data_IF_283373992924
#
_entry.id   IF_283373992924
#
_cell.length_a   1.000
_cell.length_b   1.000
_cell.length_c   1.000
_cell.angle_alpha   90.00
_cell.angle_beta   90.00
_cell.angle_gamma   90.00
#
_symmetry.space_group_name_H-M   'P 1'
#
loop_
_entity.id
_entity.type
_entity.pdbx_description
1 polymer ?
#
# COMPACT_ATOMS: atom_id res chain seq x y z
N UNK A 1 -0.05 10.49 50.91
CA UNK A 1 -1.32 10.75 49.47
C UNK A 1 -0.78 10.50 48.16
N UNK A 2 -1.04 9.80 47.71
CA UNK A 2 -0.15 9.52 46.12
C UNK A 2 -1.66 9.79 45.27
N UNK A 3 -1.49 10.72 44.49
CA UNK A 3 -1.87 11.47 43.77
C UNK A 3 -2.44 10.25 42.34
N UNK A 4 -3.79 10.28 42.80
CA UNK A 4 -4.64 9.72 41.31
C UNK A 4 -3.89 9.58 40.36
N UNK A 5 -3.47 10.71 39.55
CA UNK A 5 -3.29 10.77 38.01
C UNK A 5 -1.95 9.91 37.67
N UNK A 6 -1.03 8.81 38.72
CA UNK A 6 -0.13 8.52 38.23
C UNK A 6 -0.15 7.04 37.91
N UNK A 7 -1.54 6.86 38.72
CA UNK A 7 -2.00 5.40 38.60
C UNK A 7 -2.42 5.12 36.98
N UNK A 8 -3.90 5.99 36.73
CA UNK A 8 -4.38 6.37 35.40
C UNK A 8 -3.63 6.12 34.10
N UNK A 9 -2.76 6.65 34.86
CA UNK A 9 -1.41 6.61 32.94
C UNK A 9 -1.12 5.35 33.13
N UNK A 10 -0.42 4.96 33.98
CA UNK A 10 0.07 3.21 34.27
C UNK A 10 -1.22 2.10 33.66
N UNK A 11 -2.36 2.80 34.46
CA UNK A 11 -3.02 1.24 33.39
C UNK A 11 -3.56 1.95 32.34
N UNK A 12 -3.38 2.62 31.83
CA UNK A 12 -3.21 2.81 30.36
C UNK A 12 -2.59 2.33 29.78
N UNK A 13 -1.33 2.71 30.09
CA UNK A 13 0.08 1.86 29.15
C UNK A 13 -0.27 1.02 28.80
N UNK A 14 -0.63 -0.01 29.94
CA UNK A 14 -0.70 -1.31 30.25
C UNK A 14 -1.65 -2.08 29.14
N UNK A 15 -3.07 -1.45 29.29
CA UNK A 15 -3.80 -2.25 27.57
C UNK A 15 -3.76 -1.53 26.51
N UNK A 16 -2.69 -0.99 26.30
CA UNK A 16 -1.98 -0.29 24.80
C UNK A 16 -1.37 -2.04 24.62
N UNK A 17 -0.71 -2.05 25.25
CA UNK A 17 0.29 -3.41 25.13
C UNK A 17 -0.48 -4.94 25.09
N UNK A 18 -1.16 -4.81 25.63
CA UNK A 18 -1.59 -5.82 26.67
C UNK A 18 -3.41 -6.22 25.63
N UNK A 19 -4.26 -5.44 25.33
CA UNK A 19 -5.57 -5.59 24.92
C UNK A 19 -5.83 -4.17 24.09
N UNK A 20 -5.09 -4.43 23.18
CA UNK A 20 -5.24 -2.94 22.32
C UNK A 20 -6.61 -2.85 21.83
N UNK A 21 -7.40 -3.54 21.38
CA UNK A 21 -8.67 -3.36 20.76
C UNK A 21 -9.58 -2.84 22.37
N UNK A 22 -9.57 -3.25 23.35
CA UNK A 22 -10.08 -2.32 24.76
C UNK A 22 -9.29 -1.24 24.64
N UNK A 23 -7.91 -0.63 24.66
CA UNK A 23 -7.51 0.56 24.94
C UNK A 23 -8.25 1.39 23.60
N UNK A 24 -8.17 1.15 22.59
CA UNK A 24 -8.87 2.24 21.16
C UNK A 24 -10.23 2.22 21.56
N UNK A 25 -11.30 1.09 22.40
CA UNK A 25 -12.39 1.76 22.68
C UNK A 25 -12.31 2.92 24.03
N UNK A 26 -11.72 2.44 24.52
CA UNK A 26 -11.40 3.56 25.81
C UNK A 26 -11.11 4.97 25.28
N UNK A 27 -9.92 4.81 24.82
CA UNK A 27 -9.67 6.37 23.91
C UNK A 27 -10.61 7.16 23.11
N UNK A 28 -11.29 6.01 22.29
CA UNK A 28 -12.28 6.79 21.55
C UNK A 28 -13.77 7.34 22.53
N UNK A 29 -13.93 7.02 23.72
CA UNK A 29 -14.67 7.23 24.68
C UNK A 29 -13.98 8.38 25.78
N UNK A 30 -12.66 8.15 26.03
CA UNK A 30 -12.16 9.36 26.72
C UNK A 30 -12.38 10.89 25.93
N UNK A 31 -12.15 10.62 23.96
CA UNK A 31 -12.18 11.99 23.35
C UNK A 31 -13.54 12.32 22.99
N UNK A 32 -14.29 11.18 23.18
CA UNK A 32 -16.14 11.50 22.42
C UNK A 32 -16.69 11.80 24.00
N UNK A 33 -16.53 11.89 25.59
CA UNK A 33 -16.07 12.92 26.54
C UNK A 33 -15.87 13.56 27.05
N UNK A 34 -14.86 14.15 26.01
CA UNK A 34 -13.90 15.64 26.16
C UNK A 34 -12.70 15.10 27.48
N UNK A 35 -12.87 13.80 27.98
CA UNK A 35 -11.81 13.79 29.41
C UNK A 35 -10.10 14.21 28.83
N UNK A 36 -9.69 15.34 28.06
CA UNK A 36 -8.48 15.39 27.87
C UNK A 36 -7.25 15.04 28.78
N UNK A 37 -7.57 15.20 29.78
CA UNK A 37 -6.81 14.63 30.79
C UNK A 37 -6.40 13.11 30.49
N UNK A 38 -7.33 12.28 30.18
CA UNK A 38 -7.17 11.07 30.90
C UNK A 38 -6.60 9.84 29.45
N UNK A 39 -6.53 11.02 28.24
CA UNK A 39 -6.21 10.38 27.01
C UNK A 39 -4.65 10.13 26.83
N UNK A 40 -4.43 8.95 26.43
CA UNK A 40 -2.98 8.73 26.18
C UNK A 40 -2.85 9.21 24.88
N UNK A 41 -2.14 10.57 24.73
CA UNK A 41 -1.94 11.25 23.96
C UNK A 41 -0.96 11.23 22.96
N UNK A 42 0.01 10.43 23.75
CA UNK A 42 1.69 9.85 23.04
C UNK A 42 1.17 8.82 21.74
N UNK A 43 0.87 7.75 22.51
CA UNK A 43 0.48 6.34 21.58
C UNK A 43 -0.81 6.54 20.58
N UNK A 44 -1.98 7.49 20.87
CA UNK A 44 -2.70 7.91 20.14
C UNK A 44 -2.25 8.57 18.78
N UNK A 45 -1.09 10.19 19.10
CA UNK A 45 -1.00 10.60 17.83
C UNK A 45 0.28 9.21 17.04
N UNK A 46 0.46 8.20 17.67
CA UNK A 46 1.33 7.30 17.08
C UNK A 46 0.77 6.30 16.15
N UNK A 47 -0.43 6.37 16.74
CA UNK A 47 -1.39 5.32 15.73
C UNK A 47 -2.25 6.02 15.02
N UNK A 48 -2.40 7.57 15.09
CA UNK A 48 -2.95 8.11 13.93
C UNK A 48 -2.37 8.62 12.96
N UNK A 49 -0.52 8.68 13.40
CA UNK A 49 0.52 8.92 12.33
C UNK A 49 0.43 7.59 11.44
N UNK A 50 0.32 6.52 12.20
CA UNK A 50 0.67 4.99 11.91
C UNK A 50 -0.47 4.63 10.61
N UNK A 51 -1.81 4.82 10.96
CA UNK A 51 -2.93 4.96 9.69
C UNK A 51 -2.42 5.90 8.47
N UNK A 52 -1.60 6.88 8.43
CA UNK A 52 -1.25 7.60 7.67
C UNK A 52 -0.08 6.76 6.58
N UNK A 53 0.92 6.63 7.57
CA UNK A 53 1.83 5.35 7.02
C UNK A 53 1.37 4.37 6.04
N UNK A 54 0.87 3.69 6.89
CA UNK A 54 0.02 2.34 6.21
C UNK A 54 -0.95 2.94 4.65
N UNK A 55 -1.69 3.83 4.70
CA UNK A 55 -2.35 4.15 3.25
C UNK A 55 -1.18 4.23 2.47
N UNK A 56 -0.10 5.33 2.33
CA UNK A 56 0.62 5.30 1.86
C UNK A 56 1.72 3.93 1.66
N UNK A 57 1.78 2.99 2.48
CA UNK A 57 2.53 1.80 2.09
C UNK A 57 1.68 1.13 1.37
N UNK A 58 0.49 1.06 1.35
CA UNK A 58 -0.58 0.37 0.51
C UNK A 58 -0.42 0.76 -1.05
N UNK A 59 -0.36 1.92 -1.53
CA UNK A 59 -0.10 2.09 -2.32
C UNK A 59 0.99 1.85 -3.56
N UNK A 60 1.89 1.90 -2.87
CA UNK A 60 3.23 1.33 -2.75
C UNK A 60 2.93 -0.22 -3.23
N UNK A 61 2.49 -0.79 -2.59
CA UNK A 61 2.53 -2.00 -2.63
C UNK A 61 1.64 -2.36 -3.69
N UNK A 62 0.46 -1.82 -3.91
CA UNK A 62 -0.06 -1.97 -5.30
C UNK A 62 0.52 -1.69 -6.19
N UNK A 63 1.41 -0.67 -6.37
CA UNK A 63 2.32 -0.34 -7.38
C UNK A 63 3.41 -1.51 -7.75
N UNK A 64 4.11 -2.16 -6.76
CA UNK A 64 4.61 -3.13 -7.00
C UNK A 64 4.13 -4.26 -8.09
N UNK A 65 2.83 -4.73 -7.42
CA UNK A 65 2.50 -5.72 -7.57
C UNK A 65 2.17 -5.75 -9.19
N UNK A 66 1.13 -4.49 -9.74
CA UNK A 66 0.57 -4.21 -10.91
C UNK A 66 2.15 -4.07 -11.93
N UNK A 67 3.76 -3.38 -11.31
CA UNK A 67 4.10 -3.06 -12.35
C UNK A 67 4.63 -4.31 -12.48
N UNK A 68 5.12 -5.10 -11.49
CA UNK A 68 5.79 -6.35 -11.67
C UNK A 68 4.71 -7.81 -12.63
N UNK A 69 3.40 -7.53 -12.49
CA UNK A 69 3.04 -7.79 -13.38
C UNK A 69 3.15 -7.54 -14.79
N UNK A 70 3.09 -6.37 -15.09
CA UNK A 70 3.68 -5.78 -16.13
C UNK A 70 4.57 -5.92 -17.09
N UNK A 71 5.45 -5.75 -16.27
CA UNK A 71 7.24 -6.39 -16.21
C UNK A 71 6.99 -7.86 -16.98
N UNK A 72 6.16 -9.12 -15.78
CA UNK A 72 6.34 -10.68 -16.19
C UNK A 72 5.89 -10.10 -17.64
N UNK A 73 4.51 -9.31 -17.88
CA UNK A 73 3.98 -9.48 -19.45
C UNK A 73 4.60 -9.02 -20.56
N UNK A 74 4.99 -8.37 -20.30
CA UNK A 74 6.41 -7.50 -21.41
C UNK A 74 7.11 -8.70 -21.75
N UNK A 75 7.78 -9.20 -21.19
CA UNK A 75 9.31 -9.88 -21.00
C UNK A 75 8.70 -11.76 -21.20
N UNK A 76 7.40 -12.31 -20.46
CA UNK A 76 7.37 -13.34 -20.79
C UNK A 76 5.96 -13.88 -21.91
N UNK A 77 5.58 -13.05 -22.60
CA UNK A 77 4.74 -13.34 -23.72
C UNK A 77 4.51 -14.54 -24.13
N UNK A 78 4.95 -15.73 -23.56
CA UNK A 78 4.30 -17.01 -23.39
C UNK A 78 3.75 -18.02 -22.71
N UNK A 79 3.84 -17.17 -21.25
CA UNK A 79 3.70 -17.40 -19.83
C UNK A 79 1.88 -16.64 -19.49
N UNK A 80 1.61 -15.29 -20.50
CA UNK A 80 0.52 -14.78 -20.06
C UNK A 80 -0.36 -15.95 -19.51
N UNK A 81 -1.20 -15.10 -18.95
CA UNK A 81 -2.65 -15.89 -18.48
C UNK A 81 -3.59 -15.11 -18.40
N UNK A 82 -4.70 -15.50 -17.69
CA UNK A 82 -5.71 -15.03 -17.30
C UNK A 82 -5.99 -14.73 -15.86
N UNK A 83 -4.76 -15.08 -14.99
CA UNK A 83 -4.79 -14.77 -13.85
C UNK A 83 -3.66 -13.71 -13.48
N UNK A 84 -3.04 -13.41 -14.56
CA UNK A 84 -1.75 -12.55 -14.30
C UNK A 84 -3.04 -10.87 -15.03
N UNK A 85 -3.49 -11.06 -16.21
CA UNK A 85 -4.39 -10.12 -16.94
C UNK A 85 -5.50 -9.62 -15.43
N UNK A 86 -6.18 -10.99 -14.60
CA UNK A 86 -7.09 -10.10 -13.27
C UNK A 86 -5.81 -9.38 -12.57
N UNK A 87 -5.15 -10.34 -11.83
CA UNK A 87 -4.28 -9.12 -11.31
C UNK A 87 -3.88 -7.68 -11.60
N UNK A 88 -3.29 -7.58 -12.67
CA UNK A 88 -3.43 -6.26 -13.52
C UNK A 88 -4.30 -5.31 -13.54
N UNK A 89 -5.60 -5.74 -13.82
CA UNK A 89 -7.19 -5.26 -13.80
C UNK A 89 -7.02 -5.07 -12.15
N UNK A 90 -6.81 -5.82 -11.12
CA UNK A 90 -7.57 -5.90 -9.55
C UNK A 90 -6.84 -4.70 -9.47
N UNK A 91 -5.44 -4.58 -9.48
CA UNK A 91 -4.42 -3.76 -8.96
C UNK A 91 -4.33 -1.85 -9.31
N UNK A 92 -4.86 -1.99 -10.66
CA UNK A 92 -5.13 -0.88 -11.88
C UNK A 92 -7.06 -0.06 -10.83
N UNK A 93 -7.30 -0.88 -10.80
CA UNK A 93 -8.85 -0.54 -10.02
C UNK A 93 -8.72 -0.01 -8.57
N UNK A 94 -8.62 -1.16 -7.93
CA UNK A 94 -7.55 -0.73 -6.41
C UNK A 94 -6.53 0.54 -6.19
N UNK A 95 -5.92 0.63 -6.82
CA UNK A 95 -4.89 1.95 -6.91
C UNK A 95 -5.89 3.37 -7.36
N UNK A 96 -6.80 3.08 -8.27
CA UNK A 96 -7.37 4.07 -8.80
C UNK A 96 -8.58 4.66 -7.19
N UNK A 97 -9.00 3.74 -6.95
CA UNK A 97 -10.14 4.14 -5.63
C UNK A 97 -8.74 4.34 -4.82
N UNK A 98 -8.22 3.43 -4.14
CA UNK A 98 -6.92 4.36 -3.03
C UNK A 98 -7.04 6.04 -3.46
N UNK A 99 -6.65 6.42 -4.42
CA UNK A 99 -6.16 7.53 -5.00
C UNK A 99 -7.82 8.11 -4.59
N UNK A 100 -8.06 8.06 -4.68
CA UNK A 100 -9.81 9.06 -4.91
C UNK A 100 -10.50 8.25 -3.42
N UNK A 101 -10.30 7.91 -2.65
CA UNK A 101 -10.40 7.70 -1.31
C UNK A 101 -9.45 8.61 -0.05
N UNK A 102 -7.85 8.33 -0.99
CA UNK A 102 -7.16 9.61 0.01
C UNK A 102 -6.16 10.23 -1.26
N UNK A 103 -6.86 11.66 -1.67
CA UNK A 103 -6.79 12.86 -2.40
C UNK A 103 -5.04 13.23 -2.13
N UNK A 104 -4.58 12.90 -1.06
CA UNK A 104 -3.70 13.99 -0.49
C UNK A 104 -1.85 12.75 -1.16
N UNK A 105 -2.89 11.90 -1.27
CA UNK A 105 -1.49 10.35 -1.82
C UNK A 105 -1.33 10.79 -2.80
N UNK A 106 -1.42 11.44 -3.63
CA UNK A 106 -1.10 12.16 -4.68
C UNK A 106 0.44 13.07 -4.76
N UNK A 107 0.08 13.34 -3.84
CA UNK A 107 1.62 14.29 -3.78
C UNK A 107 2.95 13.69 -3.08
N UNK A 108 2.72 12.29 -3.03
CA UNK A 108 3.57 11.36 -2.53
C UNK A 108 3.78 10.33 -4.17
N UNK A 109 2.97 10.31 -5.18
CA UNK A 109 3.28 9.39 -6.23
C UNK A 109 3.99 9.01 -6.81
N UNK A 110 4.82 9.82 -7.11
CA UNK A 110 6.25 10.25 -7.90
C UNK A 110 7.03 9.20 -6.93
N UNK A 111 7.39 9.85 -5.58
CA UNK A 111 8.42 8.58 -4.83
C UNK A 111 7.82 7.54 -4.72
N UNK A 112 6.26 7.47 -4.65
CA UNK A 112 5.89 5.72 -4.39
C UNK A 112 6.07 4.84 -5.55
N UNK A 113 5.98 5.48 -7.16
CA UNK A 113 6.65 4.78 -8.48
C UNK A 113 7.83 4.06 -8.23
N UNK A 114 8.96 5.48 -7.91
CA UNK A 114 10.34 5.41 -7.52
C UNK A 114 10.60 4.14 -6.88
N UNK A 115 9.86 4.10 -5.80
CA UNK A 115 10.22 2.99 -4.75
C UNK A 115 9.49 1.71 -5.36
N UNK A 116 8.49 1.85 -6.07
CA UNK A 116 7.89 0.87 -6.30
C UNK A 116 8.22 0.27 -7.34
N UNK A 117 9.08 0.28 -8.29
CA UNK A 117 9.63 0.16 -9.48
C UNK A 117 10.71 -0.80 -9.19
N UNK A 118 11.52 -0.11 -8.26
CA UNK A 118 12.43 -0.82 -8.09
C UNK A 118 12.42 -2.27 -7.38
N UNK A 119 11.46 -2.64 -6.39
CA UNK A 119 10.72 -4.04 -5.45
C UNK A 119 10.06 -4.53 -7.05
N UNK A 120 9.38 -4.14 -7.61
CA UNK A 120 8.37 -4.26 -9.06
C UNK A 120 9.38 -5.36 -9.40
N UNK A 121 10.62 -4.60 -10.22
CA UNK A 121 12.29 -5.47 -10.94
C UNK A 121 12.51 -6.79 -10.08
N UNK A 122 12.52 -6.69 -8.76
CA UNK A 122 13.12 -7.77 -7.95
C UNK A 122 12.18 -8.56 -8.32
N UNK A 123 11.01 -8.33 -7.96
CA UNK A 123 9.62 -8.81 -7.84
C UNK A 123 9.47 -10.30 -9.13
N UNK A 124 9.62 -9.32 -10.21
CA UNK A 124 9.40 -9.80 -11.74
C UNK A 124 10.67 -10.29 -11.81
N UNK A 125 12.11 -10.49 -11.58
CA UNK A 125 12.83 -11.15 -11.43
C UNK A 125 13.56 -12.87 -11.14
N UNK A 126 12.23 -12.68 -9.86
CA UNK A 126 12.41 -13.39 -9.12
C UNK A 126 11.17 -14.85 -9.60
N UNK A 127 10.25 -14.15 -10.14
CA UNK A 127 9.22 -14.76 -10.53
C UNK A 127 9.48 -15.00 -11.86
N UNK A 128 10.53 -14.42 -12.84
CA UNK A 128 10.29 -15.08 -14.20
C UNK A 128 11.96 -15.92 -14.34
N UNK A 129 12.17 -16.08 -13.43
CA UNK A 129 13.90 -16.11 -13.55
C UNK A 129 14.61 -15.58 -14.98
N UNK A 130 14.35 -14.52 -15.08
CA UNK A 130 15.28 -13.39 -15.41
C UNK A 130 15.98 -12.71 -14.77
N UNK A 131 17.22 -12.35 -15.36
CA UNK A 131 18.42 -11.74 -14.76
C UNK A 131 17.92 -10.09 -14.70
N UNK A 132 17.72 -10.08 -13.41
CA UNK A 132 17.73 -8.18 -12.98
C UNK A 132 18.15 -7.68 -14.06
N UNK A 133 18.76 -7.27 -14.86
CA UNK A 133 19.58 -6.48 -15.97
C UNK A 133 19.07 -6.80 -17.13
N UNK A 134 17.79 -7.50 -17.30
CA UNK A 134 16.60 -7.73 -18.34
C UNK A 134 15.77 -6.73 -18.00
N UNK A 135 15.55 -6.21 -17.11
CA UNK A 135 14.39 -5.18 -16.66
C UNK A 135 15.44 -3.81 -16.92
N UNK A 136 14.68 -2.79 -17.75
CA UNK A 136 15.18 -1.12 -17.37
C UNK A 136 15.83 -1.01 -15.85
N UNK A 137 16.78 -0.06 -15.88
CA UNK A 137 16.59 0.31 -14.32
C UNK A 137 16.07 1.53 -13.37
N UNK A 138 15.33 2.20 -14.68
CA UNK A 138 14.46 3.02 -14.79
C UNK A 138 12.79 2.54 -15.21
N UNK A 139 11.87 2.95 -14.46
CA UNK A 139 10.79 2.77 -15.35
C UNK A 139 9.89 3.78 -16.42
N UNK A 140 10.26 2.82 -17.26
CA UNK A 140 9.75 3.44 -18.70
C UNK A 140 8.08 3.31 -18.97
N UNK A 141 7.39 3.02 -18.03
CA UNK A 141 5.72 3.36 -17.64
C UNK A 141 5.20 4.42 -17.40
N UNK A 142 4.87 5.49 -18.24
CA UNK A 142 4.32 6.53 -17.76
C UNK A 142 2.98 6.31 -16.67
N UNK A 143 2.58 7.41 -15.92
CA UNK A 143 2.04 7.16 -14.66
C UNK A 143 0.15 6.53 -15.48
N UNK A 144 0.27 7.46 -16.66
CA UNK A 144 -1.18 6.71 -17.62
C UNK A 144 -1.08 5.47 -18.15
N UNK A 145 -0.22 5.05 -18.69
CA UNK A 145 -0.05 3.84 -19.02
C UNK A 145 -0.20 2.56 -17.65
N UNK A 146 0.23 2.92 -16.45
CA UNK A 146 -0.21 2.21 -15.48
C UNK A 146 -1.39 2.17 -15.38
N UNK A 147 -2.39 3.32 -15.08
CA UNK A 147 -3.52 3.43 -14.87
C UNK A 147 -4.37 2.73 -16.19
N UNK A 148 -3.93 2.95 -17.06
CA UNK A 148 -5.07 2.87 -18.45
C UNK A 148 -5.32 1.30 -18.77
N UNK A 149 -6.40 0.71 -18.54
CA UNK A 149 -7.02 -0.81 -18.44
C UNK A 149 -6.38 -1.72 -19.61
N UNK A 150 -6.29 -0.60 -20.89
CA UNK A 150 -6.05 -1.11 -22.49
C UNK A 150 -4.31 -0.73 -22.70
N UNK A 151 -3.67 -0.83 -21.47
CA UNK A 151 -2.04 -0.62 -21.30
C UNK A 151 -1.67 -1.88 -21.54
N UNK A 152 -0.87 -2.67 -22.55
CA UNK A 152 0.10 -3.93 -21.96
C UNK A 152 1.47 -3.92 -22.57
N UNK A 153 2.03 -3.70 -21.89
CA UNK A 153 3.43 -3.45 -22.71
C UNK A 153 4.26 -4.85 -23.30
N UNK A 154 4.95 -4.94 -24.60
CA UNK A 154 5.86 -6.27 -25.32
C UNK A 154 4.65 -6.41 -26.43
N UNK A 155 5.03 -7.77 -26.77
CA UNK A 155 4.01 -8.14 -28.18
C UNK A 155 2.31 -7.96 -27.42
N UNK A 156 2.10 -8.03 -28.86
CA UNK A 156 0.49 -8.14 -29.37
C UNK A 156 -0.15 -9.22 -28.26
N UNK A 157 -1.12 -9.27 -27.38
CA UNK A 157 -1.56 -10.56 -26.41
C UNK A 157 -2.34 -11.05 -27.28
N UNK A 158 -2.67 -12.10 -27.57
CA UNK A 158 -3.62 -12.79 -28.27
C UNK A 158 -5.21 -13.09 -27.58
N UNK A 159 -5.75 -12.72 -29.03
CA UNK A 159 -7.66 -11.92 -28.42
C UNK A 159 -8.07 -12.88 -27.60
N UNK A 160 -7.87 -14.26 -27.77
CA UNK A 160 -8.64 -15.17 -26.83
C UNK A 160 -8.31 -14.82 -25.15
N UNK A 161 -7.22 -14.37 -24.98
CA UNK A 161 -6.51 -13.99 -23.41
C UNK A 161 -7.39 -12.29 -22.85
N UNK A 162 -7.94 -11.89 -23.98
CA UNK A 162 -8.59 -10.22 -23.62
C UNK A 162 -9.92 -10.46 -23.70
N UNK A 163 -10.51 -11.16 -23.78
CA UNK A 163 -12.00 -11.29 -24.37
C UNK A 163 -12.35 -12.44 -22.48
#
# INVERSE_FOLDING_TARGET
MQSPRAKESAVNLNLYETDFYAWTQQQANLLRYQLWNQVDLVNLIEEVESLGRRERQELRNRLIILIGHLLKWEYQSSKRSRSWLATIRIQRRDIIKLLNENPSLQSSLEVALEEAYENARDLASGETNLPLSTFSPQCLYLWEDLINLNFYPGDVANDNLMQ
#
